data_IF_393166407015
#
_entry.id   IF_393166407015
#
_cell.length_a   1.000
_cell.length_b   1.000
_cell.length_c   1.000
_cell.angle_alpha   90.00
_cell.angle_beta   90.00
_cell.angle_gamma   90.00
#
_symmetry.space_group_name_H-M   'P 1'
#
loop_
_entity.id
_entity.type
_entity.pdbx_description
1 polymer ?
#
# COMPACT_ATOMS: atom_id res chain seq x y z
N UNK A 1 30.47 -6.92 -2.53
CA UNK A 1 29.69 -6.52 -1.63
C UNK A 1 27.75 -7.10 -2.04
N UNK A 2 27.74 -8.26 -1.31
CA UNK A 2 26.57 -8.85 -1.72
C UNK A 2 25.22 -8.03 -1.71
N UNK A 3 24.90 -8.03 -3.49
CA UNK A 3 23.87 -7.71 -3.66
C UNK A 3 22.49 -8.57 -3.84
N UNK A 4 21.98 -8.67 -2.60
CA UNK A 4 20.55 -9.52 -2.62
C UNK A 4 19.70 -9.04 -1.75
N UNK A 5 19.11 -7.82 -2.03
CA UNK A 5 18.30 -6.74 -1.94
C UNK A 5 17.78 -6.96 -3.45
N UNK A 6 16.37 -7.47 -2.93
CA UNK A 6 15.31 -8.16 -3.79
C UNK A 6 14.96 -7.02 -4.80
N UNK A 7 15.32 -6.58 -6.16
CA UNK A 7 14.47 -5.22 -6.50
C UNK A 7 12.95 -5.05 -6.74
N UNK A 8 12.49 -3.44 -6.42
CA UNK A 8 10.92 -3.41 -6.62
C UNK A 8 10.50 -4.26 -7.61
N UNK A 9 9.53 -5.26 -6.97
CA UNK A 9 9.00 -5.96 -7.90
C UNK A 9 7.25 -6.00 -7.55
N UNK A 10 6.57 -5.41 -7.96
CA UNK A 10 5.18 -4.89 -7.58
C UNK A 10 4.38 -5.99 -8.18
N UNK A 11 3.35 -6.55 -8.19
CA UNK A 11 2.69 -7.79 -9.25
C UNK A 11 1.45 -6.84 -9.61
N UNK A 12 0.35 -7.62 -9.76
CA UNK A 12 -0.81 -7.15 -10.32
C UNK A 12 -1.56 -6.37 -9.21
N UNK A 13 -2.40 -5.37 -9.85
CA UNK A 13 -3.53 -4.52 -9.12
C UNK A 13 -4.81 -6.02 -8.90
N UNK A 14 -5.18 -5.19 -8.00
CA UNK A 14 -6.27 -6.52 -7.34
C UNK A 14 -7.20 -5.13 -6.68
N UNK A 15 -8.36 -5.70 -7.38
CA UNK A 15 -9.53 -4.75 -6.63
C UNK A 15 -9.63 -4.80 -4.74
N UNK A 16 -10.05 -3.87 -4.47
CA UNK A 16 -9.94 -3.55 -2.61
C UNK A 16 -11.01 -4.98 -2.15
N UNK A 17 -11.75 -5.43 -3.19
CA UNK A 17 -12.48 -6.70 -2.51
C UNK A 17 -12.13 -7.50 -2.76
N UNK A 18 -10.95 -8.24 -3.67
CA UNK A 18 -10.69 -9.31 -4.10
C UNK A 18 -8.77 -9.14 -3.31
N UNK A 19 -8.37 -8.01 -2.47
CA UNK A 19 -7.31 -7.95 -2.20
C UNK A 19 -6.67 -9.41 -1.22
N UNK A 20 -7.52 -9.88 -0.79
CA UNK A 20 -7.07 -11.00 -0.18
C UNK A 20 -6.41 -12.13 -0.95
N UNK A 21 -7.25 -12.19 -2.24
CA UNK A 21 -6.68 -13.24 -2.99
C UNK A 21 -4.78 -13.19 -3.53
N UNK A 22 -4.29 -12.05 -3.07
CA UNK A 22 -3.11 -11.82 -3.28
C UNK A 22 -1.96 -13.17 -2.56
N UNK A 23 -0.82 -13.67 -3.12
CA UNK A 23 -0.02 -14.79 -2.69
C UNK A 23 0.43 -14.00 -1.50
N UNK A 24 1.01 -14.79 -1.04
CA UNK A 24 1.66 -14.00 0.61
C UNK A 24 1.10 -12.85 1.46
N UNK A 25 -0.27 -12.38 0.97
CA UNK A 25 -0.83 -11.84 1.82
C UNK A 25 -0.47 -11.58 3.57
N UNK A 26 -0.46 -12.91 3.91
CA UNK A 26 -0.07 -12.74 5.22
C UNK A 26 0.85 -12.58 5.79
N UNK A 27 2.36 -12.20 4.70
CA UNK A 27 3.56 -12.04 4.90
C UNK A 27 4.24 -10.48 5.24
N UNK A 28 4.81 -10.44 5.93
CA UNK A 28 5.06 -8.60 5.67
C UNK A 28 5.64 -8.02 4.60
N UNK A 29 6.31 -6.97 4.15
CA UNK A 29 5.78 -6.39 2.55
C UNK A 29 5.66 -4.83 2.84
N UNK A 30 5.71 -4.81 1.58
CA UNK A 30 5.68 -3.09 1.11
C UNK A 30 4.07 -3.39 0.16
N UNK A 31 3.33 -2.54 0.08
CA UNK A 31 1.98 -2.19 -0.77
C UNK A 31 1.99 -0.72 -0.97
N UNK A 32 1.35 -0.63 -2.56
CA UNK A 32 0.70 0.34 -3.38
C UNK A 32 -0.39 0.67 -2.97
N UNK A 33 -1.31 1.51 -3.35
CA UNK A 33 -2.57 1.91 -2.89
C UNK A 33 -3.00 3.04 -4.44
N UNK A 34 -3.88 2.46 -5.09
CA UNK A 34 -4.60 3.62 -6.85
C UNK A 34 -5.44 3.82 -6.02
N UNK A 35 -6.11 5.38 -6.28
CA UNK A 35 -7.57 5.49 -6.14
C UNK A 35 -8.25 6.13 -7.50
N UNK A 36 -8.89 5.56 -8.01
CA UNK A 36 -9.56 5.92 -9.59
C UNK A 36 -10.67 5.52 -10.00
N UNK A 37 -11.10 5.75 -11.06
CA UNK A 37 -12.57 5.61 -11.72
C UNK A 37 -12.60 4.30 -12.34
N UNK A 38 -11.64 4.07 -12.95
CA UNK A 38 -11.34 3.34 -13.89
C UNK A 38 -11.26 1.72 -13.13
N UNK A 39 -11.16 0.57 -13.61
CA UNK A 39 -11.01 -0.39 -13.00
C UNK A 39 -9.60 -1.30 -13.57
N UNK A 40 -8.57 -1.41 -12.61
CA UNK A 40 -7.45 -2.10 -13.09
C UNK A 40 -6.85 -3.18 -12.46
N UNK A 41 -8.11 -3.46 -12.26
CA UNK A 41 -8.08 -5.26 -11.47
C UNK A 41 -7.31 -6.21 -12.83
N UNK A 42 -6.21 -6.97 -12.32
CA UNK A 42 -5.29 -7.55 -13.29
C UNK A 42 -4.32 -7.60 -13.85
N UNK A 43 -4.24 -5.95 -13.72
CA UNK A 43 -3.32 -5.14 -14.70
C UNK A 43 -1.90 -5.26 -14.00
N UNK A 44 -0.72 -5.42 -14.46
CA UNK A 44 0.49 -5.15 -13.69
C UNK A 44 0.72 -3.94 -13.61
N UNK A 45 0.99 -3.70 -12.58
CA UNK A 45 1.77 -1.99 -11.50
C UNK A 45 2.70 -1.73 -12.65
N UNK A 46 2.32 -0.58 -12.99
CA UNK A 46 3.44 0.46 -13.43
C UNK A 46 3.99 1.56 -12.84
N UNK A 47 5.06 2.48 -12.70
CA UNK A 47 5.09 3.61 -11.84
C UNK A 47 4.93 4.79 -12.38
N UNK A 48 4.46 4.84 -13.48
CA UNK A 48 3.62 5.82 -14.05
C UNK A 48 2.26 5.81 -14.00
N UNK A 49 1.65 5.11 -12.90
CA UNK A 49 -0.08 4.93 -12.81
C UNK A 49 0.04 6.09 -11.74
N UNK A 50 -1.11 6.22 -10.97
CA UNK A 50 -1.70 7.57 -10.65
C UNK A 50 -1.60 6.45 -8.95
N UNK A 51 -0.57 6.49 -8.43
CA UNK A 51 -0.33 5.50 -6.88
C UNK A 51 -0.91 7.16 -5.81
N UNK A 52 -1.68 6.67 -5.40
CA UNK A 52 -1.92 7.64 -4.54
C UNK A 52 -1.41 7.36 -2.61
N UNK A 53 -0.84 6.04 -2.63
CA UNK A 53 -0.68 5.66 -1.31
C UNK A 53 0.88 4.39 -1.59
N UNK A 54 1.92 4.72 -0.83
CA UNK A 54 2.78 3.51 -0.56
C UNK A 54 3.09 3.22 0.99
N UNK A 55 2.66 2.26 1.57
CA UNK A 55 3.15 1.37 2.71
C UNK A 55 4.25 0.80 2.90
N UNK A 56 4.37 -0.07 4.11
CA UNK A 56 4.85 -1.13 4.47
C UNK A 56 4.21 -1.95 6.28
N UNK A 57 4.39 -2.86 5.76
CA UNK A 57 4.62 -3.45 7.37
C UNK A 57 5.52 -5.07 7.73
N UNK A 58 5.99 -4.45 8.74
CA UNK A 58 6.82 -6.05 9.61
C UNK A 58 5.67 -6.79 10.54
N UNK A 59 4.99 -6.53 10.51
CA UNK A 59 3.81 -6.99 11.71
C UNK A 59 3.64 -8.58 11.61
N UNK A 60 3.41 -9.21 12.65
CA UNK A 60 3.22 -10.39 12.37
C UNK A 60 1.89 -10.68 11.52
N UNK A 61 1.22 -9.76 11.92
CA UNK A 61 -0.44 -9.61 10.50
C UNK A 61 -0.01 -9.73 9.50
N UNK A 62 1.11 -9.05 9.07
CA UNK A 62 0.89 -9.12 7.76
C UNK A 62 0.40 -8.07 6.62
N UNK A 63 0.85 -8.00 5.51
CA UNK A 63 0.00 -7.34 4.84
C UNK A 63 -1.54 -7.17 4.85
N UNK A 64 -1.94 -8.41 4.95
CA UNK A 64 -3.47 -8.63 5.20
C UNK A 64 -4.16 -7.93 6.44
N UNK A 65 -3.03 -7.95 7.47
CA UNK A 65 -3.53 -6.75 8.57
C UNK A 65 -3.24 -4.98 8.41
N UNK A 66 -2.47 -4.97 8.06
CA UNK A 66 -2.06 -3.64 7.36
C UNK A 66 -3.13 -3.19 6.68
N UNK A 67 -3.85 -3.96 5.73
CA UNK A 67 -4.84 -3.49 4.93
C UNK A 67 -5.98 -3.47 5.40
N UNK A 68 -6.47 -3.82 6.43
CA UNK A 68 -7.03 -4.11 7.63
C UNK A 68 -7.04 -2.53 8.42
N UNK A 69 -6.07 -2.73 8.58
CA UNK A 69 -5.83 -1.18 9.49
C UNK A 69 -6.38 0.11 8.25
N UNK A 70 -5.84 -0.27 7.33
CA UNK A 70 -6.07 0.68 6.49
C UNK A 70 -7.66 1.14 5.98
N UNK A 71 -8.23 0.54 6.04
CA UNK A 71 -10.20 -0.23 5.68
C UNK A 71 -10.55 0.32 6.96
N UNK A 72 -10.69 0.09 7.78
CA UNK A 72 -11.06 0.67 9.31
C UNK A 72 -10.75 1.81 9.30
N UNK A 73 -9.52 2.49 8.81
CA UNK A 73 -9.48 4.42 8.70
C UNK A 73 -10.54 4.73 7.98
N UNK A 74 -10.57 4.51 6.90
CA UNK A 74 -11.48 4.65 5.60
C UNK A 74 -12.95 4.61 6.24
N UNK A 75 -13.19 3.99 6.78
CA UNK A 75 -14.68 3.44 7.02
C UNK A 75 -15.03 4.53 8.47
N UNK A 76 -14.05 4.93 9.00
CA UNK A 76 -14.06 5.86 10.22
C UNK A 76 -13.91 5.36 11.09
N UNK A 77 -13.63 4.42 11.52
CA UNK A 77 -12.75 3.89 12.64
C UNK A 77 -11.57 3.93 13.31
N UNK A 78 -11.13 3.40 13.96
CA UNK A 78 -9.47 3.64 14.48
C UNK A 78 -8.60 2.45 13.88
N UNK A 79 -7.49 3.20 13.29
CA UNK A 79 -6.76 2.94 11.99
C UNK A 79 -5.64 3.76 11.80
N UNK A 80 -5.19 3.45 10.94
CA UNK A 80 -3.77 3.80 10.03
C UNK A 80 -3.98 5.03 9.91
N UNK A 81 -2.53 6.03 10.17
CA UNK A 81 -2.14 7.12 10.04
C UNK A 81 -2.37 7.63 7.97
N UNK A 82 -2.03 6.56 7.24
CA UNK A 82 -2.00 6.80 6.00
C UNK A 82 -3.41 6.69 5.74
N UNK A 83 -4.23 5.94 6.38
CA UNK A 83 -6.49 5.57 5.74
C UNK A 83 -6.45 6.69 6.73
N UNK A 84 -6.33 7.70 7.74
CA UNK A 84 -7.25 8.41 8.35
C UNK A 84 -6.66 9.86 7.35
N UNK A 85 -5.60 10.16 6.82
CA UNK A 85 -5.52 11.45 5.60
C UNK A 85 -6.07 10.95 4.33
N UNK A 86 -6.22 9.76 3.61
CA UNK A 86 -6.86 9.24 2.55
C UNK A 86 -8.60 10.11 2.94
N UNK A 87 -8.89 9.74 3.96
CA UNK A 87 -10.16 9.56 4.35
C UNK A 87 -10.65 11.44 4.63
N UNK A 88 -9.93 11.65 5.00
CA UNK A 88 -10.12 13.25 5.95
C UNK A 88 -9.91 14.00 4.25
N UNK A 89 -8.89 13.67 3.23
CA UNK A 89 -8.99 14.25 1.73
C UNK A 89 -10.75 14.17 1.57
N UNK A 90 -10.77 13.04 1.15
CA UNK A 90 -12.09 12.58 0.90
C UNK A 90 -13.38 12.99 1.45
N UNK A 91 -13.41 13.27 2.71
CA UNK A 91 -14.53 14.05 3.53
C UNK A 91 -14.09 15.88 3.00
N UNK A 92 -13.20 16.16 2.85
CA UNK A 92 -13.21 17.56 2.62
C UNK A 92 -13.72 17.95 1.03
N UNK A 93 -13.57 16.94 0.20
CA UNK A 93 -13.58 16.75 -1.35
C UNK A 93 -15.59 16.79 -1.40
N UNK A 94 -15.88 15.86 -0.46
CA UNK A 94 -17.64 16.15 -0.11
C UNK A 94 -17.71 14.80 -0.69
N UNK A 95 -16.96 13.86 -0.71
CA UNK A 95 -16.93 12.16 -1.57
C UNK A 95 -17.30 11.30 0.18
N UNK A 96 -16.89 11.87 1.15
CA UNK A 96 -17.24 11.02 2.37
C UNK A 96 -16.25 9.58 2.72
N UNK A 97 -17.15 8.85 3.26
CA UNK A 97 -16.16 7.59 3.94
C UNK A 97 -16.43 6.60 2.78
N UNK A 98 -15.78 5.49 2.64
CA UNK A 98 -15.36 4.60 1.65
C UNK A 98 -17.00 3.95 2.19
N UNK A 99 -16.98 3.35 0.94
CA UNK A 99 -18.51 2.47 1.19
C UNK A 99 -17.72 0.89 0.83
N UNK A 100 -17.86 0.02 1.54
CA UNK A 100 -17.58 -1.31 2.00
C UNK A 100 -18.59 -2.59 1.07
N UNK A 101 -19.94 -1.92 1.05
CA UNK A 101 -20.68 -2.66 0.83
C UNK A 101 -20.54 -2.44 -0.99
N UNK A 102 -20.61 -1.05 -1.99
CA UNK A 102 -20.19 -1.25 -2.77
C UNK A 102 -18.64 -1.28 -3.40
N UNK A 103 -17.51 -1.23 -2.87
CA UNK A 103 -16.71 -1.20 -2.70
C UNK A 103 -15.64 0.75 -3.77
N UNK A 104 -16.22 1.60 -3.47
CA UNK A 104 -16.32 3.00 -4.04
C UNK A 104 -16.49 3.72 -2.84
N UNK A 105 -16.09 4.78 -3.43
CA UNK A 105 -16.61 6.53 -3.25
C UNK A 105 -17.82 6.93 -3.44
N UNK A 106 -18.46 8.25 -2.90
CA UNK A 106 -20.14 8.37 -3.47
C UNK A 106 -19.90 8.81 -4.65
N UNK A 107 -18.13 9.06 -5.28
CA UNK A 107 -18.10 9.71 -6.68
C UNK A 107 -17.64 8.51 -7.79
N UNK A 108 -17.92 7.75 -7.21
CA UNK A 108 -17.55 6.07 -7.89
C UNK A 108 -16.09 6.30 -7.95
N UNK A 109 -15.27 6.81 -7.47
CA UNK A 109 -13.70 5.96 -6.93
C UNK A 109 -13.68 4.87 -6.56
N UNK A 110 -12.96 3.85 -7.07
CA UNK A 110 -12.76 2.54 -6.38
C UNK A 110 -11.01 2.56 -6.29
N UNK A 111 -11.40 1.66 -5.32
CA UNK A 111 -9.47 1.06 -4.58
C UNK A 111 -8.97 0.15 -4.84
N UNK A 112 -7.80 0.31 -5.47
CA UNK A 112 -6.93 -0.63 -5.41
C UNK A 112 -5.33 -1.12 -4.89
N UNK A 113 -5.37 -2.09 -4.93
CA UNK A 113 -3.95 -2.87 -3.66
C UNK A 113 -3.15 -3.53 -4.91
N UNK A 114 -1.56 -3.12 -5.03
CA UNK A 114 -0.48 -3.93 -5.23
C UNK A 114 -0.06 -4.24 -3.98
N UNK A 115 0.84 -5.71 -3.97
CA UNK A 115 1.67 -5.64 -3.15
C UNK A 115 3.11 -6.21 -4.08
N UNK A 116 4.25 -6.05 -2.75
CA UNK A 116 5.68 -6.71 -2.58
C UNK A 116 5.61 -7.72 -1.12
N UNK A 117 5.46 -8.82 -1.30
CA UNK A 117 5.53 -9.39 -0.15
C UNK A 117 6.94 -10.50 0.00
N UNK A 118 7.46 -10.44 1.36
CA UNK A 118 8.62 -10.83 1.29
C UNK A 118 8.37 -11.98 2.53
N UNK A 119 8.99 -12.96 1.89
CA UNK A 119 8.58 -14.44 2.46
C UNK A 119 9.83 -14.66 4.21
N UNK A 120 8.96 -14.74 4.92
CA UNK A 120 9.43 -15.33 6.31
C UNK A 120 9.68 -16.97 6.40
N UNK A 121 10.77 -17.40 6.35
CA UNK A 121 10.92 -18.78 6.35
C UNK A 121 10.91 -18.95 7.96
N UNK A 122 9.82 -20.19 9.05
CA UNK A 122 10.02 -20.41 10.36
C UNK A 122 10.99 -20.93 10.35
N UNK A 123 11.53 -21.01 9.49
CA UNK A 123 13.16 -21.56 10.33
C UNK A 123 14.16 -20.74 10.22
N UNK A 124 14.26 -19.92 9.85
CA UNK A 124 15.25 -18.56 9.66
C UNK A 124 15.15 -17.87 11.24
N UNK A 125 16.85 -17.95 11.31
CA UNK A 125 17.00 -17.79 13.09
C UNK A 125 16.63 -16.23 12.65
N UNK A 126 16.43 -15.62 14.17
CA UNK A 126 16.11 -14.39 14.73
C UNK A 126 17.20 -13.13 13.63
N UNK A 127 18.45 -13.24 14.01
CA UNK A 127 19.31 -12.47 13.02
C UNK A 127 18.88 -11.95 11.30
N UNK A 128 18.18 -13.26 10.95
CA UNK A 128 17.80 -13.81 9.43
C UNK A 128 16.10 -12.89 9.07
N UNK A 129 15.55 -13.30 10.29
CA UNK A 129 14.63 -12.78 10.07
C UNK A 129 14.33 -11.17 10.15
N UNK A 130 14.84 -10.62 10.75
CA UNK A 130 15.48 -8.86 11.72
C UNK A 130 16.26 -8.53 9.97
N UNK A 131 17.22 -9.23 9.46
CA UNK A 131 17.74 -8.58 7.98
C UNK A 131 16.15 -8.50 6.92
N UNK A 132 15.64 -9.18 7.06
CA UNK A 132 14.65 -9.80 6.24
C UNK A 132 13.22 -8.08 6.81
N UNK A 133 13.01 -8.05 7.64
CA UNK A 133 12.26 -7.11 8.07
C UNK A 133 12.76 -5.79 8.00
N UNK A 134 14.43 -5.41 8.31
CA UNK A 134 15.01 -4.28 7.74
C UNK A 134 15.03 -4.42 6.36
N UNK A 135 15.01 -5.22 5.12
CA UNK A 135 14.75 -5.06 4.13
C UNK A 135 13.32 -4.65 3.49
N UNK A 136 12.15 -5.27 3.98
CA UNK A 136 10.92 -4.39 3.67
C UNK A 136 10.88 -2.82 4.04
N UNK A 137 11.50 -2.36 4.80
CA UNK A 137 11.40 -0.76 5.51
C UNK A 137 12.06 -0.26 4.18
N UNK A 138 13.56 -1.35 3.98
CA UNK A 138 14.44 -0.45 3.09
C UNK A 138 13.28 -0.41 0.95
N UNK A 139 12.65 -1.73 0.74
CA UNK A 139 11.65 -1.47 -0.06
C UNK A 139 11.05 -0.32 -0.03
N UNK A 140 10.31 -0.08 0.96
CA UNK A 140 9.56 1.11 1.09
C UNK A 140 10.36 3.01 0.52
N UNK A 141 11.28 2.77 0.79
CA UNK A 141 12.34 3.85 1.00
C UNK A 141 12.88 4.02 -0.82
N UNK A 142 13.20 2.84 -1.40
CA UNK A 142 12.95 2.60 -2.46
C UNK A 142 11.88 2.81 -3.49
N UNK A 143 10.93 2.43 -3.08
CA UNK A 143 9.48 2.64 -3.77
C UNK A 143 9.00 4.34 -3.48
N UNK A 144 9.55 4.62 -2.24
CA UNK A 144 9.31 6.35 -2.67
C UNK A 144 10.60 7.01 -3.65
N UNK A 145 11.36 6.60 -3.36
CA UNK A 145 12.78 7.21 -4.59
C UNK A 145 12.40 6.65 -6.12
N UNK A 146 11.65 5.55 -6.35
CA UNK A 146 11.64 5.82 -7.26
C UNK A 146 9.85 6.47 -7.67
N UNK A 147 9.31 6.40 -6.76
CA UNK A 147 8.23 7.05 -7.55
C UNK A 147 8.34 8.65 -7.23
N UNK A 148 8.96 9.36 -7.03
CA UNK A 148 9.53 10.54 -7.36
C UNK A 148 10.54 10.62 -8.70
N UNK A 149 11.35 9.52 -8.75
CA UNK A 149 12.10 9.57 -10.10
C UNK A 149 11.31 9.82 -11.34
N UNK A 150 10.12 9.13 -11.53
CA UNK A 150 8.83 8.65 -12.51
C UNK A 150 7.78 9.83 -12.14
N UNK A 151 8.13 10.81 -11.34
CA UNK A 151 6.92 11.67 -10.99
C UNK A 151 7.41 12.82 -10.50
N UNK A 152 8.28 13.37 -11.18
CA UNK A 152 9.30 14.84 -10.71
C UNK A 152 8.79 16.18 -10.26
N UNK A 153 6.99 16.33 -10.67
CA UNK A 153 6.44 17.24 -10.06
C UNK A 153 6.04 17.03 -8.82
N UNK A 154 6.23 15.64 -8.10
CA UNK A 154 5.79 15.04 -6.84
C UNK A 154 7.09 14.69 -5.87
N UNK A 155 6.62 15.36 -4.46
CA UNK A 155 7.51 15.02 -2.98
C UNK A 155 7.25 13.19 -2.78
N UNK A 156 6.24 13.25 -3.06
CA UNK A 156 5.71 11.43 -2.44
C UNK A 156 4.34 11.18 -2.97
N UNK A 157 3.39 10.56 -3.28
CA UNK A 157 2.47 10.08 -3.17
C UNK A 157 1.51 10.92 -2.31
N UNK A 158 0.26 11.66 -2.87
CA UNK A 158 -0.59 12.25 -2.15
C UNK A 158 -0.94 11.67 -0.39
N UNK A 159 -1.28 10.66 -0.69
CA UNK A 159 -1.65 9.87 0.59
C UNK A 159 -0.44 9.64 1.78
N UNK A 160 1.16 9.76 1.27
CA UNK A 160 2.10 9.99 2.09
C UNK A 160 2.45 11.84 2.80
N UNK A 161 2.01 12.49 1.92
CA UNK A 161 2.26 13.67 2.35
C UNK A 161 2.06 14.19 3.66
N UNK A 162 2.57 14.18 4.75
CA UNK A 162 2.49 15.24 5.92
C UNK A 162 1.87 15.94 5.78
N UNK A 163 0.79 16.89 6.09
CA UNK A 163 0.54 18.67 6.29
C UNK A 163 2.06 18.99 7.30
N UNK A 164 2.19 20.27 6.51
CA UNK A 164 3.28 21.07 7.16
C UNK A 164 2.24 21.52 8.09
N UNK A 165 2.83 21.49 9.05
CA UNK A 165 2.24 22.11 10.32
C UNK A 165 2.75 23.52 10.37
#
# INVERSE_FOLDING_TARGET
>A
MHSDYAALCYGKWYSWENRHAQENISMPGIYAIMITHDDYSGRNFNWQDDITYIGMTVAKSGLKGRLQQLENSLVGKSGHSGGNRIREKFISEGYGLYDTANHQWSDGKKLFVCIQAITLNPMDSLPERLKKKGFVANLEYLAFAKYVETNPSHEMPSGNKAHSI
#
